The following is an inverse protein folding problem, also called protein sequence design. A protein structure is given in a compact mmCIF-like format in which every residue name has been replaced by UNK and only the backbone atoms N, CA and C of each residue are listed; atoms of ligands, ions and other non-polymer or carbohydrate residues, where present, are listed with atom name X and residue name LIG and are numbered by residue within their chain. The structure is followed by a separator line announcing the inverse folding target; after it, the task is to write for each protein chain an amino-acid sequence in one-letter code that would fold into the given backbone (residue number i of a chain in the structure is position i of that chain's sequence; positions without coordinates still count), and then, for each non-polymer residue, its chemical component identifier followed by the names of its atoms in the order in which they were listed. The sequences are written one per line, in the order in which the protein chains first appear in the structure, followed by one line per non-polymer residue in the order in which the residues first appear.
data_IF_306943988327
#
_entry.id   IF_306943988327
#
_cell.length_a   1.000
_cell.length_b   1.000
_cell.length_c   1.000
_cell.angle_alpha   90.00
_cell.angle_beta   90.00
_cell.angle_gamma   90.00
#
_symmetry.space_group_name_H-M   'P 1'
#
loop_
_entity.id
_entity.type
_entity.pdbx_description
1 polymer ?
#
# COMPACT_ATOMS: atom_id res chain seq x y z
N UNK A 1 6.72 -13.17 21.22
CA UNK A 1 5.26 -13.49 20.75
C UNK A 1 5.50 -14.57 19.86
N UNK A 2 4.22 -15.45 19.34
CA UNK A 2 4.11 -16.43 18.37
C UNK A 2 2.87 -16.66 17.71
N UNK A 3 3.05 -16.36 17.02
CA UNK A 3 1.95 -16.01 15.69
C UNK A 3 1.50 -17.43 14.64
N UNK A 4 0.19 -18.24 14.59
CA UNK A 4 0.20 -19.25 13.97
C UNK A 4 -0.78 -18.84 12.49
N UNK A 5 -0.53 -18.73 11.62
CA UNK A 5 -1.08 -17.93 10.46
C UNK A 5 -1.76 -19.26 9.40
N UNK A 6 -3.14 -19.56 9.25
CA UNK A 6 -3.82 -20.67 8.59
C UNK A 6 -4.35 -19.89 7.35
N UNK A 7 -4.14 -20.28 6.41
CA UNK A 7 -5.21 -19.57 5.09
C UNK A 7 -5.64 -21.11 4.21
N UNK A 8 -6.81 -20.77 3.85
CA UNK A 8 -7.59 -22.12 3.68
C UNK A 8 -8.31 -21.09 1.96
N UNK A 9 -8.21 -21.61 0.73
CA UNK A 9 -8.21 -21.75 -0.37
C UNK A 9 -9.79 -21.96 -1.17
N UNK A 10 -10.47 -21.33 -0.54
CA UNK A 10 -11.92 -21.74 -0.94
C UNK A 10 -12.45 -21.86 -2.20
N UNK A 11 -11.62 -21.18 -3.24
CA UNK A 11 -11.82 -21.44 -4.51
C UNK A 11 -11.46 -22.63 -4.72
N UNK A 12 -10.28 -22.99 -4.88
CA UNK A 12 -9.82 -24.90 -4.84
C UNK A 12 -10.70 -25.92 -3.96
N UNK A 13 -11.26 -25.10 -3.12
CA UNK A 13 -12.08 -26.35 -1.84
C UNK A 13 -13.25 -26.47 -3.35
N UNK A 14 -13.86 -25.10 -3.69
CA UNK A 14 -15.22 -24.88 -4.41
C UNK A 14 -14.97 -25.95 -5.98
N UNK A 15 -13.96 -25.83 -6.31
CA UNK A 15 -13.82 -26.46 -8.27
C UNK A 15 -13.34 -27.84 -7.36
N UNK A 16 -12.87 -28.15 -6.59
CA UNK A 16 -12.18 -30.02 -5.88
C UNK A 16 -14.03 -30.46 -5.92
N UNK A 17 -14.98 -29.57 -5.58
CA UNK A 17 -16.65 -30.24 -4.71
C UNK A 17 -16.90 -30.18 -6.22
N UNK A 18 -17.06 -29.42 -6.97
CA UNK A 18 -18.21 -28.99 -8.14
C UNK A 18 -17.50 -29.81 -9.57
N UNK A 19 -16.27 -29.82 -9.11
CA UNK A 19 -15.17 -31.05 -10.61
C UNK A 19 -15.35 -32.26 -10.12
N UNK A 20 -16.10 -32.70 -8.81
CA UNK A 20 -16.12 -34.38 -8.68
C UNK A 20 -17.15 -34.84 -9.02
N UNK A 21 -18.18 -33.94 -10.40
CA UNK A 21 -18.66 -34.92 -11.16
C UNK A 21 -19.91 -35.97 -10.05
N UNK A 22 -20.14 -36.57 -8.83
CA UNK A 22 -20.56 -36.60 -8.04
C UNK A 22 -21.87 -36.24 -7.51
N UNK A 23 -23.02 -36.59 -8.35
CA UNK A 23 -24.44 -36.35 -8.14
C UNK A 23 -24.88 -36.81 -6.57
N UNK A 24 -25.02 -36.06 -5.35
CA UNK A 24 -25.10 -36.60 -4.24
C UNK A 24 -26.58 -37.32 -4.07
N UNK A 25 -26.71 -38.67 -4.15
CA UNK A 25 -27.89 -39.60 -3.58
C UNK A 25 -27.96 -39.14 -2.29
N UNK A 26 -27.87 -38.45 -1.30
CA UNK A 26 -28.37 -37.65 0.29
C UNK A 26 -27.44 -36.94 0.64
N UNK A 27 -27.97 -35.82 1.98
CA UNK A 27 -27.15 -35.57 2.69
C UNK A 27 -26.06 -35.63 3.24
N UNK A 28 -26.31 -36.72 3.85
CA UNK A 28 -25.05 -37.60 4.55
C UNK A 28 -24.05 -37.60 3.23
N UNK A 29 -23.92 -38.84 2.42
CA UNK A 29 -22.94 -38.59 1.69
C UNK A 29 -22.67 -37.29 1.30
N UNK A 30 -22.86 -36.24 0.82
CA UNK A 30 -22.70 -35.02 0.74
C UNK A 30 -21.75 -34.61 1.63
N UNK A 31 -22.23 -34.23 2.56
CA UNK A 31 -21.42 -34.12 3.91
C UNK A 31 -20.16 -35.07 4.27
N UNK A 32 -20.15 -35.94 3.67
CA UNK A 32 -18.75 -36.82 3.88
C UNK A 32 -17.81 -36.63 2.66
N UNK A 33 -18.52 -36.67 1.46
CA UNK A 33 -17.16 -36.26 0.58
C UNK A 33 -17.03 -34.71 0.12
N UNK A 34 -17.56 -33.47 1.13
CA UNK A 34 -17.03 -32.68 1.78
C UNK A 34 -16.06 -32.41 2.57
N UNK A 35 -16.05 -33.62 3.74
CA UNK A 35 -15.13 -33.81 4.73
C UNK A 35 -13.89 -34.59 3.87
N UNK A 36 -13.58 -35.43 3.13
CA UNK A 36 -12.92 -36.28 1.89
C UNK A 36 -12.13 -35.02 1.14
N UNK A 37 -12.96 -34.14 1.02
CA UNK A 37 -12.30 -32.83 0.23
C UNK A 37 -11.64 -31.72 1.31
N UNK A 38 -11.95 -31.38 2.44
CA UNK A 38 -11.47 -30.73 3.63
C UNK A 38 -10.24 -31.18 4.18
N UNK A 39 -9.85 -32.60 3.89
CA UNK A 39 -8.57 -33.29 4.15
C UNK A 39 -7.48 -33.14 3.49
N UNK A 40 -8.16 -32.28 2.01
CA UNK A 40 -7.13 -32.18 1.22
C UNK A 40 -5.80 -31.37 1.48
N UNK A 41 -4.30 -31.77 2.30
CA UNK A 41 -3.65 -30.89 2.62
C UNK A 41 -3.16 -29.68 1.53
N UNK A 42 -3.37 -29.81 0.27
CA UNK A 42 -3.22 -28.68 -0.53
C UNK A 42 -4.25 -27.68 -0.51
N UNK A 43 -5.08 -27.39 0.21
CA UNK A 43 -6.24 -26.70 0.34
C UNK A 43 -5.79 -25.40 1.60
N UNK A 44 -4.79 -25.92 2.56
CA UNK A 44 -4.23 -24.84 3.41
C UNK A 44 -2.87 -24.75 3.24
N UNK A 45 -2.50 -23.45 3.73
CA UNK A 45 -1.45 -22.86 3.86
C UNK A 45 -1.06 -22.67 5.32
N UNK A 46 0.08 -22.53 5.46
CA UNK A 46 0.71 -22.79 7.00
C UNK A 46 1.71 -21.71 7.08
N UNK A 47 1.59 -20.52 7.91
CA UNK A 47 2.50 -19.65 8.68
C UNK A 47 2.94 -19.73 9.52
N UNK A 48 4.13 -19.96 9.94
CA UNK A 48 4.35 -19.22 11.67
C UNK A 48 5.41 -18.09 11.18
N UNK A 49 4.93 -17.13 13.03
CA UNK A 49 5.55 -16.25 12.83
C UNK A 49 5.90 -16.04 14.42
N UNK A 50 7.23 -15.51 14.61
CA UNK A 50 7.73 -15.31 16.02
C UNK A 50 8.36 -13.76 16.02
N UNK A 51 7.90 -13.15 17.09
CA UNK A 51 8.48 -12.05 17.57
C UNK A 51 9.31 -12.27 18.48
N UNK A 52 10.67 -11.76 18.78
CA UNK A 52 11.66 -11.66 19.79
C UNK A 52 12.08 -10.34 20.02
N UNK A 53 11.41 -9.98 21.18
CA UNK A 53 12.27 -8.45 21.55
C UNK A 53 14.01 -8.68 21.96
N UNK A 54 14.70 -8.38 20.96
CA UNK A 54 16.28 -8.67 21.64
C UNK A 54 16.37 -7.57 22.83
N UNK A 55 16.21 -6.23 22.71
CA UNK A 55 16.29 -5.61 24.02
C UNK A 55 15.03 -4.26 23.77
N UNK A 56 14.33 -3.19 24.50
CA UNK A 56 13.50 -2.53 24.69
C UNK A 56 13.35 -1.91 23.69
N UNK A 57 14.57 -1.65 22.29
CA UNK A 57 14.74 -1.25 21.04
C UNK A 57 14.40 -2.01 19.76
N UNK A 58 15.45 -3.50 20.02
CA UNK A 58 15.41 -4.35 19.17
C UNK A 58 14.18 -5.19 18.93
N UNK A 59 13.44 -5.48 18.13
CA UNK A 59 12.61 -6.37 17.51
C UNK A 59 13.29 -7.58 16.51
N UNK A 60 13.02 -8.29 16.38
CA UNK A 60 13.46 -9.60 15.42
C UNK A 60 12.06 -10.17 15.20
N UNK A 61 11.35 -10.20 14.36
CA UNK A 61 10.43 -10.91 13.63
C UNK A 61 11.12 -12.02 12.46
N UNK A 62 11.11 -13.19 12.67
CA UNK A 62 11.38 -14.63 11.66
C UNK A 62 10.11 -15.18 11.62
N UNK A 63 10.02 -15.04 10.13
CA UNK A 63 8.47 -15.41 9.46
C UNK A 63 9.00 -17.12 8.65
N UNK A 64 8.26 -18.31 8.85
CA UNK A 64 8.14 -19.35 7.91
C UNK A 64 6.93 -19.65 7.42
N UNK A 65 6.46 -19.17 6.04
CA UNK A 65 5.86 -19.56 5.51
C UNK A 65 5.53 -20.98 4.47
N UNK A 66 4.82 -22.02 4.82
CA UNK A 66 4.75 -23.20 3.76
C UNK A 66 2.99 -23.53 3.00
N UNK A 67 3.57 -23.10 1.86
CA UNK A 67 2.68 -23.41 0.93
C UNK A 67 2.10 -24.38 0.35
N UNK A 68 0.95 -25.04 0.75
CA UNK A 68 1.28 -26.52 0.42
C UNK A 68 0.36 -26.68 -1.33
N UNK A 69 -0.39 -25.57 -1.40
CA UNK A 69 -0.66 -24.77 -2.82
C UNK A 69 0.51 -24.52 -3.89
N UNK A 70 0.24 -25.67 -4.73
CA UNK A 70 1.47 -24.81 -6.08
C UNK A 70 2.30 -26.32 -6.40
N UNK A 71 3.14 -26.54 -7.12
CA UNK A 71 4.38 -27.49 -7.51
C UNK A 71 5.77 -26.99 -6.67
N UNK A 72 5.89 -25.51 -6.69
CA UNK A 72 6.96 -25.12 -5.71
C UNK A 72 6.83 -25.60 -4.17
N UNK A 73 7.34 -26.74 -3.56
CA UNK A 73 7.68 -27.08 -2.33
C UNK A 73 8.12 -26.43 -1.05
N UNK A 74 9.02 -24.93 -1.84
CA UNK A 74 9.82 -24.37 -1.06
C UNK A 74 9.02 -23.56 0.27
N UNK A 75 9.83 -23.90 1.44
CA UNK A 75 8.85 -22.72 2.72
C UNK A 75 10.37 -21.43 2.29
N UNK A 76 9.18 -20.51 2.29
CA UNK A 76 9.56 -19.14 2.34
C UNK A 76 10.09 -18.48 3.44
N UNK A 77 10.70 -18.09 3.58
CA UNK A 77 11.70 -17.73 5.08
C UNK A 77 11.61 -16.13 5.41
N UNK A 78 11.28 -15.44 6.10
CA UNK A 78 11.42 -14.52 6.24
C UNK A 78 11.87 -13.60 7.30
N UNK A 79 12.87 -13.06 7.64
CA UNK A 79 13.41 -12.34 8.73
C UNK A 79 13.18 -10.67 8.89
N UNK A 80 13.12 -9.86 9.90
CA UNK A 80 13.35 -8.59 9.89
C UNK A 80 13.90 -8.13 11.32
N UNK A 81 14.26 -7.22 11.42
CA UNK A 81 15.15 -6.60 12.36
C UNK A 81 14.75 -5.39 12.55
N UNK A 82 13.86 -4.90 13.51
CA UNK A 82 13.77 -3.52 13.83
C UNK A 82 14.28 -2.89 14.71
N UNK A 83 15.15 -1.83 14.61
CA UNK A 83 16.11 -1.20 15.75
C UNK A 83 15.83 0.42 15.54
N UNK A 84 14.79 0.34 17.62
CA UNK A 84 14.08 1.93 17.10
C UNK A 84 15.81 2.73 17.86
N UNK A 85 16.31 3.78 16.98
CA UNK A 85 17.53 4.69 17.82
C UNK A 85 16.28 6.01 18.26
N UNK A 86 16.71 6.97 18.91
CA UNK A 86 16.22 8.06 19.70
C UNK A 86 15.72 9.25 18.59
N UNK A 87 16.33 8.82 17.23
CA UNK A 87 15.69 9.92 15.96
C UNK A 87 15.14 9.20 15.00
N UNK A 88 15.42 7.75 14.91
CA UNK A 88 15.45 7.16 13.53
C UNK A 88 15.02 6.12 13.85
N UNK A 89 14.50 4.96 12.88
CA UNK A 89 13.66 3.40 12.63
C UNK A 89 15.05 3.30 11.68
N UNK A 90 15.56 1.84 12.24
CA UNK A 90 16.30 1.23 11.20
C UNK A 90 15.48 -0.13 10.77
N UNK A 91 15.14 -0.73 9.88
CA UNK A 91 14.71 -1.90 9.28
C UNK A 91 15.63 -2.57 8.66
N UNK A 92 15.90 -4.27 8.95
CA UNK A 92 16.74 -4.50 7.87
C UNK A 92 15.88 -6.02 7.74
N UNK A 93 15.52 -6.27 6.75
CA UNK A 93 14.59 -7.66 6.03
C UNK A 93 15.56 -8.31 5.30
N UNK A 94 15.39 -9.87 5.22
CA UNK A 94 15.74 -10.63 4.41
C UNK A 94 15.07 -11.48 4.02
N UNK A 95 14.39 -12.07 2.67
CA UNK A 95 13.21 -13.28 2.43
C UNK A 95 14.22 -13.58 1.28
N UNK A 96 13.91 -15.24 1.60
CA UNK A 96 14.53 -16.21 0.83
C UNK A 96 12.71 -17.78 0.61
N UNK A 97 12.37 -17.85 -0.21
CA UNK A 97 12.61 -17.27 -1.47
C UNK A 97 10.99 -15.96 -1.30
N UNK A 98 11.33 -15.06 -1.67
CA UNK A 98 10.19 -13.92 -1.69
C UNK A 98 9.18 -13.93 -2.70
N UNK A 99 8.10 -13.17 -2.28
CA UNK A 99 6.75 -13.14 -2.85
C UNK A 99 6.65 -11.32 -3.34
N UNK A 100 6.76 -11.40 -4.30
CA UNK A 100 6.34 -10.10 -4.76
C UNK A 100 5.18 -9.30 -6.06
N UNK A 101 4.60 -8.64 -5.94
CA UNK A 101 3.45 -8.47 -7.11
C UNK A 101 3.67 -7.24 -7.68
N UNK A 102 3.60 -7.21 -8.79
CA UNK A 102 3.76 -6.26 -9.87
C UNK A 102 2.47 -5.53 -9.99
N UNK A 103 3.19 -4.11 -11.01
CA UNK A 103 1.59 -3.47 -11.13
C UNK A 103 0.46 -3.46 -12.09
N UNK A 104 0.39 -4.72 -12.46
CA UNK A 104 -0.76 -5.51 -13.05
C UNK A 104 -1.00 -6.84 -12.30
N UNK A 105 -0.21 -6.67 -11.40
CA UNK A 105 -1.36 -8.17 -10.54
C UNK A 105 -0.54 -9.54 -10.22
N UNK A 106 0.43 -9.69 -11.17
CA UNK A 106 1.37 -10.78 -11.45
C UNK A 106 2.08 -11.16 -10.36
N UNK A 107 2.01 -12.42 -9.64
CA UNK A 107 3.03 -12.44 -8.80
C UNK A 107 4.63 -13.54 -9.14
N UNK A 108 5.39 -12.40 -8.44
CA UNK A 108 6.74 -13.30 -8.78
C UNK A 108 7.75 -13.27 -7.46
N UNK A 109 8.37 -14.80 -7.99
CA UNK A 109 9.17 -15.13 -6.72
C UNK A 109 10.82 -14.93 -7.19
N UNK A 110 11.08 -14.40 -6.54
CA UNK A 110 12.42 -13.76 -5.93
C UNK A 110 13.44 -14.68 -5.18
N UNK A 111 14.55 -15.31 -5.29
CA UNK A 111 15.21 -16.75 -5.08
C UNK A 111 15.95 -15.48 -3.39
N UNK A 112 16.48 -14.34 -3.71
CA UNK A 112 16.74 -13.39 -2.11
C UNK A 112 16.74 -12.49 -2.59
N UNK A 113 15.79 -11.70 -1.33
CA UNK A 113 15.89 -10.37 -0.99
C UNK A 113 16.35 -9.57 0.04
N UNK A 114 17.30 -8.81 -0.10
CA UNK A 114 17.83 -7.91 1.23
C UNK A 114 17.16 -6.48 1.24
N UNK A 115 16.70 -6.02 2.05
CA UNK A 115 16.38 -4.92 2.62
C UNK A 115 16.55 -3.89 3.71
N UNK A 116 17.24 -2.73 3.29
CA UNK A 116 17.92 -2.08 4.50
C UNK A 116 17.55 -0.67 4.45
N UNK A 117 16.37 -0.44 5.55
CA UNK A 117 15.32 0.61 5.55
C UNK A 117 15.63 1.59 6.83
N UNK A 118 16.18 2.92 6.63
CA UNK A 118 16.37 3.87 7.51
C UNK A 118 15.48 4.74 7.45
N UNK A 119 14.47 5.72 8.17
CA UNK A 119 13.63 6.65 8.12
C UNK A 119 13.92 7.30 9.39
N UNK A 120 13.75 9.01 9.48
CA UNK A 120 13.66 9.85 10.39
C UNK A 120 12.45 9.79 10.98
N UNK A 121 12.53 9.55 12.24
CA UNK A 121 11.15 9.94 13.01
C UNK A 121 10.39 11.31 12.53
N UNK A 122 8.90 10.77 12.38
CA UNK A 122 8.25 11.80 11.53
C UNK A 122 7.56 12.73 12.26
N UNK A 123 8.13 14.03 12.59
CA UNK A 123 7.85 14.91 13.34
C UNK A 123 6.63 15.40 12.18
N UNK A 124 5.70 16.24 13.31
CA UNK A 124 4.55 17.02 12.82
C UNK A 124 4.79 18.32 11.54
N UNK A 125 5.86 18.55 12.03
CA UNK A 125 6.69 19.70 10.80
C UNK A 125 7.56 19.93 11.16
N UNK A 126 8.54 19.53 10.12
CA UNK A 126 9.99 19.57 10.00
C UNK A 126 10.37 18.80 8.39
N UNK A 127 11.84 18.42 8.30
CA UNK A 127 12.58 17.73 7.36
C UNK A 127 12.32 16.09 7.86
N UNK A 128 12.36 15.49 7.12
CA UNK A 128 12.70 14.07 7.33
C UNK A 128 13.21 13.47 5.89
N UNK A 129 14.34 12.48 6.75
CA UNK A 129 14.35 11.89 5.36
C UNK A 129 14.56 10.14 5.35
N UNK A 130 14.69 9.12 4.07
CA UNK A 130 14.00 7.95 4.18
C UNK A 130 15.07 7.50 3.39
N UNK A 131 16.56 6.61 3.67
CA UNK A 131 17.37 5.65 2.85
C UNK A 131 17.03 4.44 2.69
N UNK A 132 16.43 3.61 1.53
CA UNK A 132 16.38 2.64 1.62
C UNK A 132 17.56 2.06 0.62
N UNK A 133 18.04 0.83 0.68
CA UNK A 133 18.89 -0.15 -0.01
C UNK A 133 18.53 -1.27 0.27
N UNK A 134 18.35 -1.72 -1.05
CA UNK A 134 17.88 -3.09 -1.77
C UNK A 134 18.84 -3.94 -2.51
N UNK A 135 19.18 -5.02 -2.13
CA UNK A 135 19.83 -6.27 -2.75
C UNK A 135 18.87 -7.37 -2.93
N UNK A 136 18.97 -7.30 -4.61
CA UNK A 136 18.08 -8.48 -5.42
C UNK A 136 19.64 -9.72 -5.84
N UNK A 137 19.47 -11.38 -5.30
CA UNK A 137 20.04 -12.27 -6.58
C UNK A 137 19.30 -13.32 -6.96
N UNK A 138 19.87 -13.48 -7.73
CA UNK A 138 19.20 -14.65 -8.32
C UNK A 138 17.99 -14.32 -9.89
N UNK A 139 17.59 -15.07 -10.79
CA UNK A 139 16.64 -14.51 -11.78
C UNK A 139 15.26 -15.21 -11.14
N UNK A 140 14.39 -13.97 -11.12
CA UNK A 140 12.61 -13.85 -10.42
C UNK A 140 12.27 -14.73 -11.90
N UNK A 141 11.36 -15.82 -11.10
CA UNK A 141 10.12 -16.53 -11.60
C UNK A 141 8.72 -16.07 -11.69
N UNK A 142 7.99 -16.17 -12.51
CA UNK A 142 6.70 -15.97 -12.03
C UNK A 142 5.85 -17.03 -11.48
N UNK A 143 5.46 -16.69 -10.23
CA UNK A 143 4.52 -17.56 -9.30
C UNK A 143 3.56 -17.80 -10.44
N UNK A 144 2.92 -19.20 -10.31
CA UNK A 144 2.12 -20.04 -10.72
C UNK A 144 1.61 -19.24 -11.89
N UNK A 145 2.15 -18.69 -13.08
CA UNK A 145 2.44 -18.91 -14.48
C UNK A 145 2.60 -19.88 -15.47
N UNK A 146 1.54 -20.28 -16.17
CA UNK A 146 2.03 -21.16 -17.09
C UNK A 146 2.98 -20.53 -18.18
N UNK A 147 4.30 -21.24 -18.21
CA UNK A 147 5.54 -21.14 -18.89
C UNK A 147 5.58 -20.44 -20.47
N UNK A 148 4.34 -20.23 -20.71
CA UNK A 148 3.87 -20.40 -22.08
C UNK A 148 3.25 -18.90 -22.65
N UNK A 149 2.86 -18.06 -21.55
CA UNK A 149 2.09 -16.96 -22.33
C UNK A 149 2.87 -15.68 -21.15
N UNK A 150 4.26 -15.75 -20.78
CA UNK A 150 4.64 -14.36 -20.75
C UNK A 150 5.18 -13.10 -21.72
N UNK A 151 3.61 -11.86 -22.16
CA UNK A 151 4.36 -11.05 -23.17
C UNK A 151 5.59 -10.25 -22.42
N UNK A 152 5.08 -10.19 -21.27
CA UNK A 152 6.13 -8.94 -20.64
C UNK A 152 7.16 -10.05 -19.51
N UNK A 153 8.98 -9.41 -19.43
CA UNK A 153 9.87 -10.07 -18.97
C UNK A 153 9.59 -9.48 -17.05
N UNK A 154 9.98 -9.97 -16.08
CA UNK A 154 10.13 -9.47 -15.13
C UNK A 154 10.13 -7.79 -15.10
N UNK A 155 9.93 -7.26 -13.78
CA UNK A 155 9.70 -5.68 -13.67
C UNK A 155 11.23 -6.03 -13.18
N UNK A 156 11.90 -4.46 -13.79
CA UNK A 156 13.18 -4.34 -13.70
C UNK A 156 13.77 -4.40 -12.03
N UNK A 157 12.87 -3.89 -11.21
CA UNK A 157 13.20 -3.63 -10.20
C UNK A 157 13.19 -5.32 -9.09
N UNK A 158 13.08 -6.12 -9.68
CA UNK A 158 13.53 -7.29 -9.27
C UNK A 158 14.19 -8.18 -9.62
N UNK A 159 15.15 -7.31 -10.74
CA UNK A 159 16.46 -8.36 -11.46
C UNK A 159 17.23 -8.46 -10.22
N UNK A 160 18.29 -8.96 -10.66
CA UNK A 160 19.36 -9.59 -9.95
C UNK A 160 20.42 -7.63 -10.11
N UNK A 161 20.85 -7.80 -8.52
CA UNK A 161 21.43 -6.40 -8.68
C UNK A 161 21.17 -5.09 -6.72
N UNK A 162 21.97 -3.95 -7.20
CA UNK A 162 22.06 -3.68 -6.15
C UNK A 162 21.63 -2.22 -6.21
N UNK A 163 20.37 -1.94 -5.55
CA UNK A 163 19.86 -0.42 -5.36
C UNK A 163 20.02 0.38 -4.37
N UNK A 164 19.91 1.55 -4.46
CA UNK A 164 20.12 2.55 -2.88
C UNK A 164 18.67 3.27 -3.49
N UNK A 165 17.70 4.05 -2.85
CA UNK A 165 16.77 4.82 -2.52
C UNK A 165 16.87 5.60 -1.62
N UNK A 166 17.23 7.37 -2.17
CA UNK A 166 17.37 8.46 -1.09
C UNK A 166 16.26 9.35 -1.05
N UNK A 167 15.26 9.63 -0.14
CA UNK A 167 14.46 10.32 -0.08
C UNK A 167 14.63 11.30 1.24
N UNK A 168 14.62 13.32 0.64
CA UNK A 168 14.52 13.90 1.69
C UNK A 168 12.87 14.58 1.10
N UNK A 169 12.57 14.83 2.56
CA UNK A 169 11.02 15.87 2.31
C UNK A 169 10.90 16.77 3.50
N UNK A 170 10.44 17.66 3.41
CA UNK A 170 9.81 18.56 4.16
C UNK A 170 8.55 18.61 4.08
N UNK A 171 7.67 18.46 5.57
CA UNK A 171 6.05 18.93 5.96
C UNK A 171 6.13 19.80 6.63
N UNK A 172 4.77 20.57 6.58
CA UNK A 172 4.48 21.79 7.01
C UNK A 172 3.52 21.39 7.68
N UNK A 173 2.69 21.67 8.67
CA UNK A 173 1.48 21.03 9.33
C UNK A 173 0.80 22.88 9.55
N UNK A 174 -0.62 22.70 9.51
CA UNK A 174 -1.32 24.01 9.52
C UNK A 174 -2.83 23.31 10.63
N UNK A 175 -2.65 23.50 11.52
CA UNK A 175 -4.17 23.51 12.42
C UNK A 175 -4.60 24.81 12.60
N UNK A 176 -5.67 24.49 11.24
CA UNK A 176 -7.04 25.95 11.68
C UNK A 176 -7.81 26.33 12.69
N UNK A 177 -8.21 24.77 13.47
CA UNK A 177 -8.85 24.52 13.97
C UNK A 177 -8.85 23.78 14.97
N UNK A 178 -9.07 23.45 16.55
CA UNK A 178 -9.44 22.48 16.87
C UNK A 178 -10.60 22.84 18.36
N UNK A 179 -11.14 21.95 18.29
CA UNK A 179 -12.16 22.06 19.33
C UNK A 179 -11.61 22.23 21.33
N UNK A 180 -11.65 22.97 21.74
CA UNK A 180 -11.76 22.66 23.27
C UNK A 180 -12.39 22.78 23.85
N UNK A 181 -13.65 22.55 23.31
CA UNK A 181 -15.04 21.89 23.98
C UNK A 181 -14.95 21.31 25.01
N UNK A 182 -15.47 21.14 26.02
CA UNK A 182 -15.48 20.21 27.14
C UNK A 182 -16.50 18.92 26.70
N UNK A 183 -15.82 17.36 26.59
CA UNK A 183 -16.46 16.67 26.23
C UNK A 183 -17.63 16.10 26.91
N UNK A 184 -18.29 15.60 26.64
CA UNK A 184 -19.64 14.52 27.30
C UNK A 184 -18.93 14.06 28.74
N UNK A 185 -19.14 14.45 29.91
CA UNK A 185 -18.50 14.31 31.13
C UNK A 185 -19.66 12.70 31.15
N UNK A 186 -18.88 11.28 31.44
CA UNK A 186 -18.97 10.17 31.68
C UNK A 186 -19.22 9.43 30.38
N UNK A 187 -19.25 9.99 29.21
CA UNK A 187 -19.46 9.35 28.16
C UNK A 187 -17.88 8.66 27.44
N UNK A 188 -17.29 8.07 27.13
CA UNK A 188 -16.27 7.45 26.66
C UNK A 188 -16.56 8.02 25.08
N UNK A 189 -15.49 8.41 24.56
CA UNK A 189 -15.48 8.39 23.27
C UNK A 189 -15.44 6.31 22.41
N UNK A 190 -15.91 6.64 21.36
CA UNK A 190 -16.19 5.14 20.83
C UNK A 190 -14.54 4.61 20.33
N UNK A 191 -13.86 6.02 19.73
CA UNK A 191 -12.63 5.77 19.57
C UNK A 191 -11.71 7.10 20.38
N UNK A 192 -10.53 6.95 21.10
CA UNK A 192 -9.88 7.86 21.44
C UNK A 192 -9.07 9.15 20.80
N UNK A 193 -8.93 8.56 19.45
CA UNK A 193 -7.88 8.99 18.36
C UNK A 193 -9.29 10.68 17.46
N UNK A 194 -10.51 9.93 17.65
CA UNK A 194 -11.65 10.58 16.58
C UNK A 194 -11.79 11.16 17.96
N UNK A 195 -11.52 11.70 19.41
CA UNK A 195 -13.06 12.38 20.08
C UNK A 195 -12.31 13.61 19.70
N UNK A 196 -11.89 14.42 19.11
CA UNK A 196 -10.97 15.39 19.01
C UNK A 196 -10.94 16.37 17.96
N UNK A 197 -12.40 16.53 17.50
CA UNK A 197 -12.46 17.27 15.83
C UNK A 197 -11.33 18.34 15.82
N UNK A 198 -11.14 18.78 14.41
CA UNK A 198 -10.00 19.32 13.99
C UNK A 198 -9.87 19.74 12.97
N UNK A 199 -9.63 20.50 12.00
CA UNK A 199 -9.39 21.26 11.04
C UNK A 199 -7.66 21.18 10.80
N UNK A 200 -7.31 20.53 9.65
CA UNK A 200 -5.84 20.61 9.63
C UNK A 200 -5.48 20.43 7.78
N UNK A 201 -4.56 21.44 7.39
CA UNK A 201 -3.86 21.26 6.21
C UNK A 201 -2.24 21.14 6.28
N UNK A 202 -1.91 20.16 5.66
CA UNK A 202 -0.43 19.96 5.41
C UNK A 202 -0.01 19.41 3.94
N UNK A 203 1.40 20.51 4.09
CA UNK A 203 1.94 20.24 2.72
C UNK A 203 2.94 19.59 2.94
N UNK A 204 3.92 19.14 2.06
CA UNK A 204 4.91 18.39 1.44
C UNK A 204 5.41 18.02 0.21
N UNK A 205 6.80 19.18 0.34
CA UNK A 205 7.62 19.04 -0.65
C UNK A 205 8.77 18.23 -0.27
N UNK A 206 9.28 17.19 -1.78
CA UNK A 206 10.77 15.97 -1.22
C UNK A 206 11.27 16.22 -2.13
N UNK A 207 12.13 15.44 -2.56
CA UNK A 207 12.90 14.93 -3.74
C UNK A 207 13.92 13.31 -3.33
N UNK A 208 13.26 12.77 -4.15
CA UNK A 208 14.02 11.42 -4.25
C UNK A 208 14.96 11.06 -5.18
N UNK A 209 15.92 10.04 -4.51
CA UNK A 209 17.01 9.78 -5.73
C UNK A 209 17.20 8.52 -5.72
N UNK A 210 17.69 7.65 -6.83
CA UNK A 210 17.89 6.71 -6.88
C UNK A 210 19.10 6.02 -7.84
N UNK A 211 19.75 5.12 -6.97
CA UNK A 211 20.72 4.72 -7.69
C UNK A 211 20.56 3.49 -7.77
N UNK A 212 21.46 2.38 -9.15
CA UNK A 212 21.03 1.46 -9.44
C UNK A 212 22.26 0.99 -9.67
N UNK A 213 22.71 -0.75 -9.95
CA UNK A 213 23.95 -0.88 -10.30
C UNK A 213 24.13 -2.55 -10.54
N UNK A 214 23.91 -3.36 -11.55
CA UNK A 214 23.48 -4.59 -11.90
C UNK A 214 22.38 -4.42 -12.88
N UNK A 215 21.96 -5.43 -12.87
CA UNK A 215 20.88 -6.29 -14.07
C UNK A 215 19.76 -5.31 -14.05
N UNK A 216 18.84 -4.56 -12.20
CA UNK A 216 17.85 -3.61 -12.06
C UNK A 216 19.03 -2.65 -12.52
N UNK A 217 19.52 -2.18 -12.65
CA UNK A 217 19.85 -0.78 -13.90
C UNK A 217 19.15 -0.44 -15.06
N UNK A 218 18.84 -1.78 -15.77
CA UNK A 218 18.25 -1.62 -17.13
C UNK A 218 16.65 -1.61 -16.49
N UNK A 219 15.89 -0.08 -16.14
CA UNK A 219 15.09 -0.35 -16.11
C UNK A 219 14.84 0.13 -17.76
N UNK A 220 13.73 -1.16 -18.16
CA UNK A 220 13.06 -1.30 -19.53
C UNK A 220 13.04 0.13 -20.30
N UNK A 221 12.99 0.64 -21.26
CA UNK A 221 12.76 1.30 -22.20
C UNK A 221 11.52 1.47 -22.44
N UNK A 222 10.15 0.39 -21.13
CA UNK A 222 9.18 -0.01 -21.37
C UNK A 222 7.67 0.93 -21.01
N UNK A 223 7.36 1.50 -21.64
CA UNK A 223 6.05 2.06 -21.63
C UNK A 223 5.22 2.58 -20.05
N UNK A 224 6.14 3.04 -19.19
CA UNK A 224 5.41 3.33 -18.01
C UNK A 224 5.92 5.22 -18.09
N UNK A 225 5.32 5.65 -19.16
CA UNK A 225 4.95 7.24 -19.16
C UNK A 225 4.71 7.52 -17.71
N UNK A 226 5.78 7.25 -16.44
CA UNK A 226 5.51 7.60 -15.02
C UNK A 226 6.49 8.74 -14.56
N UNK A 227 7.87 8.30 -15.27
CA UNK A 227 9.49 8.80 -14.57
C UNK A 227 10.15 9.17 -15.67
N UNK A 228 9.75 10.45 -15.77
CA UNK A 228 10.31 11.68 -16.29
C UNK A 228 11.53 12.35 -15.67
N UNK A 229 12.48 11.42 -14.55
CA UNK A 229 13.04 12.54 -13.67
C UNK A 229 14.58 12.45 -14.18
N UNK A 230 15.52 13.58 -13.80
CA UNK A 230 17.06 13.18 -14.29
C UNK A 230 17.16 11.66 -14.20
N UNK A 231 17.71 10.94 -15.83
CA UNK A 231 18.29 10.12 -15.31
C UNK A 231 19.63 9.81 -16.07
N UNK A 232 20.63 9.22 -15.53
CA UNK A 232 22.32 9.38 -15.99
C UNK A 232 22.19 7.91 -15.93
N UNK A 233 22.71 7.34 -17.47
CA UNK A 233 22.94 5.57 -17.06
C UNK A 233 24.27 5.95 -17.99
N UNK A 234 24.97 4.98 -17.31
CA UNK A 234 26.70 4.53 -17.54
C UNK A 234 26.24 2.76 -18.31
N UNK A 235 25.94 2.60 -19.11
CA UNK A 235 25.84 1.71 -20.06
C UNK A 235 27.22 0.93 -19.51
N UNK A 236 28.47 0.72 -19.76
CA UNK A 236 29.70 0.31 -19.46
C UNK A 236 30.05 -0.13 -18.04
N UNK A 237 29.20 0.21 -17.01
CA UNK A 237 29.44 -0.12 -15.23
C UNK A 237 27.40 -1.32 -15.21
N UNK A 238 27.03 -0.80 -16.37
CA UNK A 238 25.59 -1.05 -15.36
C UNK A 238 24.72 -0.55 -14.42
N UNK A 239 25.21 0.97 -14.89
CA UNK A 239 24.87 1.38 -13.56
C UNK A 239 23.52 3.07 -13.99
N UNK A 240 22.54 3.38 -13.36
CA UNK A 240 21.75 4.06 -13.26
C UNK A 240 21.38 5.27 -12.09
N UNK A 241 21.39 5.86 -12.58
CA UNK A 241 20.67 7.05 -11.32
C UNK A 241 19.95 8.06 -11.87
N UNK A 242 18.96 8.26 -10.96
CA UNK A 242 17.22 9.07 -11.15
C UNK A 242 17.15 9.38 -9.83
N UNK A 243 16.48 11.15 -10.42
CA UNK A 243 16.77 11.85 -9.17
C UNK A 243 15.26 12.53 -9.94
N UNK A 244 14.47 12.72 -8.80
CA UNK A 244 13.23 13.48 -8.99
C UNK A 244 12.59 14.56 -7.59
N UNK A 245 11.79 15.35 -7.97
CA UNK A 245 11.12 15.96 -7.17
C UNK A 245 9.51 15.18 -6.94
N UNK A 246 9.08 15.25 -5.75
CA UNK A 246 7.88 15.22 -5.40
C UNK A 246 6.68 16.35 -4.45
N UNK A 247 5.84 16.31 -4.33
CA UNK A 247 4.95 17.49 -3.47
C UNK A 247 3.54 16.87 -3.22
N UNK A 248 3.22 16.99 -2.19
CA UNK A 248 1.64 16.20 -1.73
C UNK A 248 0.96 17.55 -1.06
N UNK A 249 -0.67 17.87 -1.34
CA UNK A 249 -0.88 18.94 -0.48
C UNK A 249 -2.15 18.04 0.42
N UNK A 250 -2.25 18.10 1.60
CA UNK A 250 -4.02 17.59 2.38
C UNK A 250 -4.46 17.92 3.17
N UNK A 251 -5.68 17.83 2.91
CA UNK A 251 -6.43 18.68 3.87
C UNK A 251 -7.09 17.52 4.84
N UNK A 252 -7.89 17.82 5.97
CA UNK A 252 -8.73 17.48 6.76
C UNK A 252 -9.62 18.18 7.62
N UNK A 253 -10.97 17.66 7.36
CA UNK A 253 -11.60 18.46 8.59
C UNK A 253 -12.15 17.59 9.21
N UNK A 254 -12.85 17.31 10.37
CA UNK A 254 -13.39 16.51 11.25
C UNK A 254 -14.50 17.38 12.37
N UNK A 255 -15.72 16.84 11.83
CA UNK A 255 -16.84 17.58 12.43
C UNK A 255 -16.87 16.23 13.87
N UNK A 256 -17.26 16.60 14.85
CA UNK A 256 -17.61 15.73 15.96
C UNK A 256 -16.94 15.36 16.97
N UNK A 257 -17.00 14.33 18.11
CA UNK A 257 -15.91 14.18 18.92
C UNK A 257 -16.57 12.20 18.94
N UNK A 258 -17.23 11.57 18.41
CA UNK A 258 -17.23 10.17 18.05
C UNK A 258 -18.11 9.61 19.72
N UNK A 259 -19.16 10.72 19.86
CA UNK A 259 -19.33 10.25 21.65
C UNK A 259 -21.21 9.92 21.52
N UNK A 260 -21.59 10.29 20.70
CA UNK A 260 -23.39 10.18 20.32
C UNK A 260 -23.27 9.01 19.90
N UNK A 261 -24.59 8.39 19.78
CA UNK A 261 -25.31 7.46 19.32
C UNK A 261 -25.55 7.50 17.73
N UNK A 262 -25.72 8.41 17.29
CA UNK A 262 -25.88 8.18 15.67
C UNK A 262 -25.41 9.97 14.78
N UNK A 263 -24.66 9.36 14.20
CA UNK A 263 -24.17 10.94 13.44
C UNK A 263 -23.44 11.84 13.72
N UNK A 264 -22.39 11.50 15.17
CA UNK A 264 -21.67 12.27 15.84
C UNK A 264 -20.40 12.83 14.95
N UNK A 265 -20.06 11.43 14.23
CA UNK A 265 -18.72 11.82 13.54
C UNK A 265 -18.80 11.98 11.84
N UNK A 266 -18.60 13.19 11.56
CA UNK A 266 -18.35 13.17 9.95
C UNK A 266 -16.44 13.76 9.70
N UNK A 267 -15.96 12.81 9.04
CA UNK A 267 -14.67 13.07 8.63
C UNK A 267 -14.25 12.88 7.33
N UNK A 268 -13.90 14.23 6.74
CA UNK A 268 -13.24 14.22 5.39
C UNK A 268 -11.98 14.64 4.98
N UNK A 269 -11.14 13.85 4.44
CA UNK A 269 -9.57 13.99 4.47
C UNK A 269 -9.82 14.03 2.76
N UNK A 270 -8.88 14.88 1.81
CA UNK A 270 -8.35 15.40 1.01
C UNK A 270 -6.85 15.36 0.47
N UNK A 271 -6.61 14.37 -0.61
CA UNK A 271 -4.97 14.19 -0.52
C UNK A 271 -5.11 14.89 -2.09
N UNK A 272 -3.64 15.94 -2.59
CA UNK A 272 -3.53 16.21 -3.85
C UNK A 272 -1.95 15.60 -3.75
N UNK A 273 -1.82 14.69 -4.78
CA UNK A 273 -0.56 14.45 -4.89
C UNK A 273 -0.07 14.94 -6.33
N UNK A 274 1.02 15.82 -6.56
CA UNK A 274 1.38 16.25 -7.77
C UNK A 274 1.99 15.51 -8.42
N UNK A 275 1.72 15.26 -9.85
CA UNK A 275 3.33 14.53 -10.33
C UNK A 275 4.61 14.85 -10.10
N UNK A 276 5.52 14.16 -11.23
CA UNK A 276 7.03 14.22 -11.03
C UNK A 276 7.43 15.38 -10.80
N UNK A 277 8.42 16.26 -10.55
CA UNK A 277 8.79 17.49 -10.36
C UNK A 277 9.14 17.82 -11.77
N UNK A 278 9.80 16.84 -12.25
CA UNK A 278 10.33 17.30 -13.96
C UNK A 278 9.33 16.80 -14.93
N UNK A 279 8.05 16.21 -14.86
CA UNK A 279 6.98 16.36 -16.17
C UNK A 279 6.11 17.98 -15.36
N UNK A 280 6.03 18.22 -13.98
CA UNK A 280 5.43 19.09 -13.64
C UNK A 280 5.66 20.09 -14.24
N UNK A 281 7.55 20.35 -14.12
CA UNK A 281 8.48 21.79 -14.81
C UNK A 281 8.14 21.28 -16.62
N UNK A 282 7.65 20.57 -17.26
CA UNK A 282 8.11 19.89 -18.60
C UNK A 282 6.65 20.24 -18.93
N UNK A 283 5.67 20.13 -18.47
CA UNK A 283 4.22 20.76 -18.56
C UNK A 283 3.77 21.74 -18.46
N UNK A 284 4.27 22.73 -17.62
CA UNK A 284 4.23 23.91 -17.11
C UNK A 284 4.82 24.71 -17.84
N UNK A 285 6.20 24.34 -18.31
CA UNK A 285 6.74 25.21 -19.45
C UNK A 285 5.98 25.25 -20.79
N UNK A 286 6.05 24.32 -21.35
CA UNK A 286 5.08 24.01 -22.72
C UNK A 286 3.50 24.91 -22.54
N UNK A 287 2.71 24.86 -21.40
CA UNK A 287 1.46 25.53 -21.31
C UNK A 287 1.75 27.24 -21.17
N UNK A 288 3.15 27.65 -20.86
CA UNK A 288 3.31 29.12 -20.53
C UNK A 288 4.00 29.04 -21.67
N UNK A 289 4.68 28.32 -22.76
CA UNK A 289 5.10 29.34 -24.45
C UNK A 289 4.02 28.96 -24.91
N UNK A 290 2.88 28.06 -25.23
CA UNK A 290 2.24 27.88 -25.77
C UNK A 290 1.13 29.29 -25.58
N UNK A 291 0.74 29.56 -24.09
CA UNK A 291 -0.02 30.51 -24.17
C UNK A 291 0.81 32.39 -24.00
N UNK A 292 2.38 32.33 -24.03
CA UNK A 292 2.83 33.53 -24.65
C UNK A 292 2.98 33.26 -26.10
N UNK A 293 3.36 32.23 -26.81
CA UNK A 293 2.98 32.55 -28.29
C UNK A 293 1.46 32.43 -28.40
N UNK A 294 0.24 33.18 -27.94
CA UNK A 294 -1.12 33.28 -28.42
C UNK A 294 -1.61 31.56 -28.27
N UNK A 295 -1.03 30.81 -28.62
CA UNK A 295 -2.06 29.10 -29.09
C UNK A 295 -2.37 28.64 -28.13
N UNK A 296 -3.86 28.04 -28.44
CA UNK A 296 -4.20 27.25 -27.15
C UNK A 296 -3.76 26.01 -26.56
N UNK A 297 -3.16 26.44 -25.16
CA UNK A 297 -2.60 24.96 -24.62
C UNK A 297 -3.25 23.67 -25.01
N UNK A 298 -2.54 22.51 -25.48
CA UNK A 298 -2.96 21.40 -25.51
C UNK A 298 -3.67 20.84 -24.08
N UNK A 299 -4.38 19.90 -24.33
CA UNK A 299 -5.26 19.18 -23.36
C UNK A 299 -4.34 18.18 -22.27
N UNK A 300 -3.58 17.63 -23.12
CA UNK A 300 -2.41 16.49 -22.97
C UNK A 300 -1.67 17.38 -21.76
N UNK A 301 -0.79 18.32 -22.18
CA UNK A 301 -0.43 19.33 -21.89
C UNK A 301 -0.83 20.16 -20.26
N UNK A 302 -1.63 20.32 -20.61
CA UNK A 302 -2.92 20.64 -19.00
C UNK A 302 -2.74 19.14 -18.00
N UNK A 303 -2.83 18.25 -18.76
CA UNK A 303 -2.73 16.37 -18.12
C UNK A 303 -1.76 16.42 -17.30
N UNK A 304 -0.80 16.71 -17.88
CA UNK A 304 0.23 16.20 -17.86
C UNK A 304 0.91 16.97 -16.00
N UNK A 305 0.14 18.34 -15.37
CA UNK A 305 0.66 19.20 -14.55
C UNK A 305 -0.56 18.55 -13.80
N UNK A 306 -1.77 18.32 -14.18
CA UNK A 306 -2.75 18.09 -13.64
C UNK A 306 -2.61 16.87 -12.13
N UNK A 307 -3.11 17.30 -10.54
CA UNK A 307 -2.32 16.54 -9.69
C UNK A 307 -3.38 15.01 -9.24
N UNK A 308 -2.91 14.19 -9.18
CA UNK A 308 -4.00 13.17 -8.54
C UNK A 308 -4.53 12.98 -7.85
N UNK A 309 -6.15 13.54 -7.27
CA UNK A 309 -6.46 13.72 -6.17
C UNK A 309 -6.96 11.87 -5.42
N UNK A 310 -7.19 12.37 -4.01
CA UNK A 310 -7.41 11.00 -2.96
C UNK A 310 -8.47 11.69 -2.41
N UNK A 311 -9.85 10.94 -1.96
CA UNK A 311 -10.95 11.62 -1.43
C UNK A 311 -11.20 10.17 -0.40
N UNK A 312 -11.62 10.79 0.98
CA UNK A 312 -11.85 9.73 1.95
C UNK A 312 -12.58 10.39 2.88
N UNK A 313 -14.09 9.84 2.84
CA UNK A 313 -15.29 10.49 3.42
C UNK A 313 -15.21 9.06 4.78
N UNK A 314 -15.63 9.63 6.24
CA UNK A 314 -15.93 8.98 7.12
C UNK A 314 -17.04 8.97 7.85
N UNK A 315 -17.98 8.65 7.83
CA UNK A 315 -19.25 9.20 8.92
C UNK A 315 -19.96 7.75 9.69
N UNK A 316 -19.87 8.23 10.70
CA UNK A 316 -20.58 7.53 11.92
C UNK A 316 -22.09 7.79 10.60
N UNK A 317 -22.94 5.67 11.47
CA UNK A 317 -23.71 5.23 11.35
C UNK A 317 -24.47 5.64 12.42
N UNK A 318 -24.31 4.65 13.60
CA UNK A 318 -24.91 4.12 14.46
C UNK A 318 -23.65 4.02 15.60
N UNK A 319 -23.93 4.20 16.78
CA UNK A 319 -22.88 3.94 18.27
C UNK A 319 -21.69 3.80 17.78
N UNK A 320 -21.11 2.58 17.60
CA UNK A 320 -19.78 2.47 17.17
C UNK A 320 -19.34 2.04 15.40
N UNK A 321 -20.17 1.89 14.81
CA UNK A 321 -20.39 1.95 13.39
C UNK A 321 -20.00 3.33 12.35
N UNK A 322 -18.80 3.17 11.57
CA UNK A 322 -18.59 4.31 10.54
C UNK A 322 -18.09 3.76 9.39
N UNK A 323 -18.84 4.39 8.47
CA UNK A 323 -18.84 4.08 7.07
C UNK A 323 -17.72 5.10 6.69
N UNK A 324 -16.88 4.30 5.94
CA UNK A 324 -15.53 5.10 5.42
C UNK A 324 -15.74 4.42 3.90
N UNK A 325 -15.24 5.64 3.02
CA UNK A 325 -15.74 5.43 1.47
C UNK A 325 -14.05 6.30 1.29
N UNK A 326 -12.59 5.66 0.24
CA UNK A 326 -11.98 6.19 0.19
C UNK A 326 -11.56 5.66 -1.56
N UNK A 327 -11.66 7.19 -2.25
CA UNK A 327 -11.43 6.90 -3.61
C UNK A 327 -10.37 7.67 -3.83
N UNK A 328 -9.49 7.14 -5.31
CA UNK A 328 -8.73 7.79 -6.21
C UNK A 328 -9.78 8.58 -6.99
N UNK A 329 -9.03 10.19 -7.74
CA UNK A 329 -9.97 10.41 -8.70
C UNK A 329 -8.51 10.93 -9.93
N UNK A 330 -9.03 11.25 -10.92
CA UNK A 330 -7.90 11.10 -12.02
C UNK A 330 -8.38 11.95 -13.08
N UNK A 331 -8.32 13.31 -13.04
CA UNK A 331 -8.32 14.26 -14.10
C UNK A 331 -7.72 13.68 -15.38
N UNK A 332 -8.98 13.13 -16.43
CA UNK A 332 -8.55 12.40 -17.34
C UNK A 332 -9.41 13.12 -18.53
N UNK A 333 -8.88 14.79 -19.34
CA UNK A 333 -9.39 15.53 -19.96
C UNK A 333 -9.06 15.15 -21.19
N UNK A 334 -8.94 14.16 -22.11
CA UNK A 334 -9.22 13.15 -23.21
C UNK A 334 -10.27 12.81 -23.16
N UNK A 335 -10.78 12.87 -22.02
CA UNK A 335 -12.51 11.72 -22.44
C UNK A 335 -13.22 13.33 -22.25
N UNK A 336 -14.06 13.87 -23.31
CA UNK A 336 -14.74 15.32 -22.91
C UNK A 336 -16.12 14.75 -22.74
N UNK A 337 -16.41 13.78 -22.15
CA UNK A 337 -17.71 13.51 -21.58
C UNK A 337 -17.85 13.53 -20.05
N UNK A 338 -16.63 12.91 -19.57
CA UNK A 338 -16.99 13.03 -18.02
C UNK A 338 -14.77 13.24 -17.86
N UNK A 339 -14.36 14.86 -17.96
CA UNK A 339 -12.99 14.75 -17.37
C UNK A 339 -12.27 14.03 -16.21
N UNK A 340 -13.49 13.69 -15.44
CA UNK A 340 -12.97 12.92 -13.48
C UNK A 340 -13.13 11.59 -13.77
N UNK A 341 -12.19 10.96 -13.48
CA UNK A 341 -12.68 9.51 -13.68
C UNK A 341 -12.38 9.08 -11.89
N UNK A 342 -13.02 8.20 -11.34
CA UNK A 342 -13.09 7.72 -10.03
C UNK A 342 -12.21 6.81 -10.07
N UNK A 343 -11.40 6.10 -9.62
CA UNK A 343 -10.25 5.32 -9.36
C UNK A 343 -10.06 4.35 -7.55
N UNK A 344 -10.20 3.15 -7.98
CA UNK A 344 -9.78 2.83 -6.84
C UNK A 344 -11.08 3.03 -5.66
N UNK A 345 -12.09 3.00 -5.73
CA UNK A 345 -12.92 3.14 -4.81
C UNK A 345 -12.71 1.49 -3.83
N UNK A 346 -12.91 2.08 -2.69
CA UNK A 346 -12.63 1.02 -1.68
C UNK A 346 -13.81 1.60 -0.40
N UNK A 347 -14.30 0.75 -0.19
CA UNK A 347 -15.84 0.65 1.14
C UNK A 347 -15.49 0.09 2.56
N UNK A 348 -15.09 0.64 3.21
CA UNK A 348 -14.96 0.00 4.51
C UNK A 348 -16.15 0.86 5.09
N UNK A 349 -16.67 -0.52 6.25
CA UNK A 349 -17.32 -0.53 7.69
C UNK A 349 -16.16 -0.75 8.59
N UNK A 350 -16.16 0.07 9.66
CA UNK A 350 -15.44 0.13 10.68
C UNK A 350 -16.34 -0.31 11.81
N UNK A 351 -16.48 -0.76 12.61
CA UNK A 351 -16.45 -0.94 14.07
C UNK A 351 -15.57 -0.90 15.45
N UNK A 352 -15.64 0.43 15.94
CA UNK A 352 -14.56 0.69 17.04
C UNK A 352 -14.76 -0.15 18.37
N UNK A 353 -13.90 -0.40 18.61
CA UNK A 353 -14.09 -1.35 20.20
C UNK A 353 -13.71 -0.45 21.74
N UNK A 354 -14.89 0.21 22.08
CA UNK A 354 -14.75 1.28 23.02
C UNK A 354 -13.86 0.47 24.41
N UNK A 355 -14.08 -0.84 24.45
CA UNK A 355 -13.44 -1.34 25.80
C UNK A 355 -11.63 -1.56 25.67
N UNK A 356 -10.80 -1.67 24.48
CA UNK A 356 -9.17 -1.71 24.25
C UNK A 356 -9.00 -0.64 23.81
N UNK A 357 -9.51 1.05 23.81
CA UNK A 357 -9.31 2.13 23.35
C UNK A 357 -9.33 2.78 22.36
N UNK A 358 -8.34 1.99 21.35
CA UNK A 358 -8.44 2.14 19.77
C UNK A 358 -8.39 1.03 19.43
N UNK A 359 -9.01 0.04 19.36
CA UNK A 359 -8.96 -1.45 19.05
C UNK A 359 -10.21 -1.29 18.07
N UNK A 360 -10.15 -1.90 16.42
CA UNK A 360 -11.33 -1.51 15.57
C UNK A 360 -11.22 -2.69 15.00
N UNK A 361 -12.31 -3.11 14.62
CA UNK A 361 -12.87 -3.85 13.34
C UNK A 361 -12.96 -3.26 12.08
N UNK A 362 -12.47 -3.81 10.97
CA UNK A 362 -12.48 -3.13 9.92
C UNK A 362 -12.80 -4.17 8.81
N UNK A 363 -13.96 -4.08 8.31
CA UNK A 363 -14.13 -4.58 7.07
C UNK A 363 -14.11 -4.02 5.78
N UNK A 364 -13.52 -4.17 4.35
CA UNK A 364 -13.37 -3.84 3.41
C UNK A 364 -13.80 -4.44 2.34
N UNK A 365 -14.16 -3.50 0.83
CA UNK A 365 -14.08 -4.09 -0.28
C UNK A 365 -13.88 -3.39 -1.02
N UNK A 366 -13.12 -3.63 -2.26
CA UNK A 366 -12.47 -3.04 -3.44
C UNK A 366 -13.55 -4.02 -4.51
N UNK A 367 -13.91 -2.92 -5.31
CA UNK A 367 -15.17 -3.35 -6.07
C UNK A 367 -13.76 -3.39 -7.53
N UNK A 368 -12.64 -2.90 -7.56
CA UNK A 368 -12.27 -3.10 -8.88
C UNK A 368 -10.88 -4.61 -9.22
N UNK A 369 -10.81 -4.75 -7.55
CA UNK A 369 -10.10 -6.03 -7.24
C UNK A 369 -10.87 -7.24 -6.71
N UNK A 370 -12.07 -7.30 -6.60
CA UNK A 370 -13.45 -8.17 -6.40
C UNK A 370 -13.09 -8.75 -5.00
N UNK A 371 -12.04 -7.80 -4.43
CA UNK A 371 -11.21 -8.40 -3.15
C UNK A 371 -12.21 -7.78 -1.98
N UNK A 372 -12.26 -8.94 -0.59
CA UNK A 372 -13.07 -8.34 0.27
C UNK A 372 -12.06 -9.15 1.42
N UNK A 373 -11.71 -8.18 2.26
CA UNK A 373 -11.03 -8.26 3.90
C UNK A 373 -11.60 -7.91 4.94
N UNK A 374 -11.21 -8.57 6.19
CA UNK A 374 -11.91 -8.42 7.17
C UNK A 374 -10.65 -8.30 8.32
N UNK A 375 -10.31 -7.18 9.09
CA UNK A 375 -9.25 -7.25 9.66
C UNK A 375 -9.38 -6.63 11.13
N UNK A 376 -8.54 -6.96 12.66
CA UNK A 376 -8.87 -6.49 13.69
C UNK A 376 -7.84 -6.10 13.80
N UNK A 377 -7.87 -4.67 14.10
CA UNK A 377 -6.83 -4.07 14.36
C UNK A 377 -6.47 -3.45 16.17
N UNK A 378 -5.76 -4.16 16.48
CA UNK A 378 -4.92 -3.54 18.06
C UNK A 378 -4.09 -2.80 18.38
N UNK A 379 -4.02 -2.11 19.27
CA UNK A 379 -2.75 -1.13 19.29
C UNK A 379 -2.92 -0.19 18.64
N UNK A 380 -3.92 1.06 17.67
CA UNK A 380 -3.04 1.73 17.23
C UNK A 380 -2.03 2.75 18.04
N UNK A 381 -1.14 2.99 17.99
CA UNK A 381 -0.05 3.81 19.30
C UNK A 381 0.10 4.51 17.91
#
# INVERSE_FOLDING_TARGET
FGTLLGQFNFQKFMSSVTGSGEKPNSVSSWLQTIGRHLQNHSLYALGFSSELMLTPDDTLLLSLDSYTFGDNKKPRKKAILHHKFPNHNLTVEAVSPGLFVDKSGNYWDVPLSLAIDMASLASDSGASYHLCMHHNTGSPTQFQGDDHQTIHGPPATLLPGFSIKSAFSFKQNFDFWRSKAPKLKLVQPYDLFLSNPHISASGIIGAALTASVGDCSVRSQDNSQESNGFSFQASGVKSALLADLFASVSFTAQHGNYQRLFLDLTRFHARLDFPSGSRFVAGATQVAQNLLNSQRPSLEDIQTICPNASLSLQQQIAGPFLLRVDSGVIVDLDNQDWPIRVHDPVFALEYSMQVLGSAKAVAWYSPKHREFMVELRFFET
#
